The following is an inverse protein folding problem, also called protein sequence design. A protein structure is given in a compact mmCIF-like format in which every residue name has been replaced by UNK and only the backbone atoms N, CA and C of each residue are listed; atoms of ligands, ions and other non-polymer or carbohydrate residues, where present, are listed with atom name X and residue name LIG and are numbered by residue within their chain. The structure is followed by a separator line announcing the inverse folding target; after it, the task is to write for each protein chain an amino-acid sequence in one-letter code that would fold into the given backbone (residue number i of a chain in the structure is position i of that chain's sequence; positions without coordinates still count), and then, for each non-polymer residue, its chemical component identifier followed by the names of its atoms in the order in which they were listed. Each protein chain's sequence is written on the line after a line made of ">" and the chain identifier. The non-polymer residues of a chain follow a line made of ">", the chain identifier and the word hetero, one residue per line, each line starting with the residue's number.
data_IF_143957697620
#
_entry.id   IF_143957697620
#
_cell.length_a   1.000
_cell.length_b   1.000
_cell.length_c   1.000
_cell.angle_alpha   90.00
_cell.angle_beta   90.00
_cell.angle_gamma   90.00
#
_symmetry.space_group_name_H-M   'P 1'
#
loop_
_entity.id
_entity.type
_entity.pdbx_description
1 polymer ?
#
# COMPACT_ATOMS: atom_id res chain seq x y z
N UNK A 1 25.91 6.02 -7.14
CA UNK A 1 24.86 6.28 -8.15
C UNK A 1 23.91 5.44 -8.37
N UNK A 2 24.16 4.27 -9.50
CA UNK A 2 23.28 3.57 -9.25
C UNK A 2 22.66 2.72 -8.19
N UNK A 3 23.98 1.90 -7.71
CA UNK A 3 23.94 1.38 -6.59
C UNK A 3 23.08 1.29 -5.58
N UNK A 4 23.32 2.86 -5.15
CA UNK A 4 22.43 3.76 -4.19
C UNK A 4 21.16 3.99 -4.33
N UNK A 5 20.84 3.99 -5.60
CA UNK A 5 19.33 4.11 -5.97
C UNK A 5 18.69 3.00 -6.14
N UNK A 6 19.16 1.92 -6.61
CA UNK A 6 18.63 0.83 -6.16
C UNK A 6 18.79 -0.35 -4.85
N UNK A 7 19.10 0.35 -3.74
CA UNK A 7 19.14 0.10 -2.60
C UNK A 7 18.30 0.68 -1.64
N UNK A 8 18.54 2.05 -2.17
CA UNK A 8 17.20 2.98 -1.72
C UNK A 8 15.96 2.30 -2.13
N UNK A 9 15.88 2.02 -3.28
CA UNK A 9 14.15 2.11 -3.42
C UNK A 9 13.71 0.70 -3.14
N UNK A 10 14.93 -0.65 -3.34
CA UNK A 10 14.95 -1.77 -2.42
C UNK A 10 14.76 -1.81 -0.86
N UNK A 11 14.70 -0.75 -0.10
CA UNK A 11 15.12 -0.97 1.13
C UNK A 11 13.77 -0.25 2.09
N UNK A 12 13.80 1.15 1.11
CA UNK A 12 12.56 1.89 1.41
C UNK A 12 11.57 0.98 1.38
N UNK A 13 11.43 0.93 0.14
CA UNK A 13 10.23 0.22 -0.61
C UNK A 13 9.19 -0.73 -0.07
N UNK A 14 10.89 -1.77 -0.07
CA UNK A 14 9.76 -3.35 0.85
C UNK A 14 9.94 -3.15 2.29
N UNK A 15 10.79 -2.47 3.07
CA UNK A 15 10.48 -2.17 4.09
C UNK A 15 9.65 -1.48 4.82
N UNK A 16 9.36 -0.66 4.15
CA UNK A 16 8.21 0.03 4.84
C UNK A 16 6.74 -0.37 4.19
N UNK A 17 6.79 -1.32 3.40
CA UNK A 17 5.63 -2.01 3.69
C UNK A 17 5.82 -3.23 4.25
N UNK A 18 6.95 -3.71 4.49
CA UNK A 18 7.11 -4.97 5.41
C UNK A 18 6.24 -4.19 6.66
N UNK A 19 6.60 -3.03 7.36
CA UNK A 19 6.19 -2.02 8.51
C UNK A 19 4.82 -1.85 8.40
N UNK A 20 3.95 -2.13 7.22
CA UNK A 20 2.37 -1.80 6.86
C UNK A 20 1.86 -3.18 7.25
N UNK A 21 2.33 -4.18 6.40
CA UNK A 21 1.79 -5.34 6.81
C UNK A 21 1.63 -6.03 8.34
N UNK A 22 2.86 -5.63 8.88
CA UNK A 22 2.78 -5.67 10.42
C UNK A 22 1.91 -5.22 11.34
N UNK A 23 1.82 -4.08 11.24
CA UNK A 23 0.60 -3.01 11.44
C UNK A 23 -0.31 -3.67 11.32
N UNK A 24 -0.66 -4.36 9.88
CA UNK A 24 -2.03 -5.06 9.56
C UNK A 24 -2.35 -6.68 10.36
N UNK A 25 -1.53 -7.07 10.41
CA UNK A 25 -1.31 -8.59 11.56
C UNK A 25 -1.64 -7.85 13.04
N UNK A 26 -0.82 -6.58 13.52
CA UNK A 26 -1.17 -6.06 15.06
C UNK A 26 -2.59 -5.81 14.74
N UNK A 27 -2.83 -4.86 13.80
CA UNK A 27 -4.36 -4.22 14.02
C UNK A 27 -5.75 -5.35 14.51
N UNK A 28 -5.53 -6.54 13.65
CA UNK A 28 -6.29 -7.64 13.31
C UNK A 28 -5.87 -8.31 14.85
N UNK A 29 -4.58 -8.44 15.19
CA UNK A 29 -4.64 -8.91 16.54
C UNK A 29 -5.23 -8.24 17.67
N UNK A 30 -5.45 -7.33 17.58
CA UNK A 30 -6.26 -6.43 18.44
C UNK A 30 -7.63 -6.20 18.34
N UNK A 31 -8.26 -6.59 17.41
CA UNK A 31 -9.57 -6.44 16.79
C UNK A 31 -10.22 -5.50 16.79
N UNK A 32 -9.08 -4.53 15.85
CA UNK A 32 -9.30 -3.23 15.43
C UNK A 32 -10.52 -3.63 13.79
N UNK A 33 -9.29 -4.05 12.72
CA UNK A 33 -9.75 -4.34 11.16
C UNK A 33 -8.93 -5.29 10.89
N UNK A 34 -9.52 -6.57 10.34
CA UNK A 34 -8.83 -7.95 9.80
C UNK A 34 -7.74 -7.70 8.88
N UNK A 35 -7.30 -6.48 8.93
CA UNK A 35 -5.95 -6.47 7.91
C UNK A 35 -6.43 -6.58 6.28
N UNK A 36 -5.43 -6.25 5.71
CA UNK A 36 -5.94 -6.42 4.23
C UNK A 36 -5.90 -7.92 3.57
N UNK A 37 -6.86 -8.51 2.84
CA UNK A 37 -6.62 -9.61 2.66
C UNK A 37 -6.28 -9.69 0.69
N UNK A 38 -4.47 -9.81 0.74
CA UNK A 38 -3.91 -9.60 -0.33
C UNK A 38 -4.01 -10.73 -1.58
N UNK A 39 -4.81 -12.03 -1.05
CA UNK A 39 -5.61 -12.71 -2.56
C UNK A 39 -6.63 -12.42 -2.78
N UNK A 40 -7.63 -11.60 -2.43
CA UNK A 40 -8.98 -10.80 -2.76
C UNK A 40 -7.98 -9.71 -3.94
N UNK A 41 -7.19 -8.73 -3.72
CA UNK A 41 -6.85 -8.19 -4.66
C UNK A 41 -6.27 -9.38 -5.85
N UNK A 42 -5.37 -9.74 -5.43
CA UNK A 42 -5.12 -10.65 -6.92
C UNK A 42 -6.05 -10.99 -7.73
N UNK A 43 -7.71 -11.69 -6.74
CA UNK A 43 -8.90 -11.98 -7.35
C UNK A 43 -9.26 -10.72 -8.71
N UNK A 44 -9.15 -9.92 -7.67
CA UNK A 44 -9.72 -8.43 -8.36
C UNK A 44 -8.71 -8.44 -9.79
N UNK A 45 -7.46 -8.35 -9.46
CA UNK A 45 -6.35 -7.82 -10.11
C UNK A 45 -6.63 -8.54 -11.63
N UNK A 46 -7.07 -9.97 -11.65
CA UNK A 46 -7.19 -11.36 -12.06
C UNK A 46 -8.66 -11.28 -13.07
N UNK A 47 -9.60 -10.48 -12.46
CA UNK A 47 -10.94 -10.28 -13.19
C UNK A 47 -10.87 -9.32 -13.80
N UNK A 48 -10.30 -7.96 -14.21
CA UNK A 48 -9.75 -7.14 -14.82
C UNK A 48 -9.77 -6.99 -16.30
N UNK A 49 -8.99 -7.80 -16.73
CA UNK A 49 -9.11 -8.48 -18.61
C UNK A 49 -10.28 -8.91 -18.85
N UNK A 50 -11.04 -9.63 -18.20
CA UNK A 50 -12.25 -10.21 -18.36
C UNK A 50 -13.84 -9.44 -18.73
N UNK A 51 -13.64 -8.15 -18.00
CA UNK A 51 -14.17 -6.79 -17.47
C UNK A 51 -14.90 -6.81 -16.07
N UNK A 52 -14.01 -7.65 -15.13
CA UNK A 52 -14.70 -7.85 -13.72
C UNK A 52 -14.20 -6.89 -12.86
N UNK A 53 -14.33 -5.03 -13.52
CA UNK A 53 -13.64 -4.19 -12.58
C UNK A 53 -14.07 -4.25 -10.99
N UNK A 54 -14.84 -5.05 -10.23
CA UNK A 54 -14.86 -4.56 -8.82
C UNK A 54 -15.20 -6.14 -8.82
N UNK A 55 -14.49 -6.62 -7.43
CA UNK A 55 -14.13 -7.85 -7.11
C UNK A 55 -15.62 -8.31 -6.75
N UNK A 56 -16.14 -9.38 -7.19
CA UNK A 56 -17.22 -10.29 -6.72
C UNK A 56 -17.71 -10.63 -5.30
N UNK A 57 -18.19 -9.69 -4.48
CA UNK A 57 -18.08 -10.05 -3.42
C UNK A 57 -18.91 -11.63 -2.55
N UNK A 58 -19.82 -12.19 -4.10
CA UNK A 58 -20.50 -13.50 -4.17
C UNK A 58 -19.61 -14.74 -4.41
N UNK A 59 -18.79 -14.25 -4.56
CA UNK A 59 -17.54 -15.71 -4.80
C UNK A 59 -16.98 -16.08 -4.02
N UNK A 60 -17.96 -17.70 -3.60
CA UNK A 60 -17.14 -18.20 -2.22
C UNK A 60 -16.20 -19.11 -2.35
N UNK A 61 -15.77 -18.77 -3.77
CA UNK A 61 -14.32 -20.38 -4.13
C UNK A 61 -13.15 -19.80 -3.10
N UNK A 62 -12.26 -20.93 -3.20
CA UNK A 62 -10.92 -20.42 -2.19
C UNK A 62 -10.25 -19.81 -3.08
N UNK A 63 -9.45 -19.22 -2.77
CA UNK A 63 -8.64 -18.22 -3.35
C UNK A 63 -7.24 -19.03 -4.20
N UNK A 64 -7.05 -18.98 -5.19
CA UNK A 64 -5.88 -19.73 -5.90
C UNK A 64 -4.63 -19.50 -5.24
N UNK A 65 -3.43 -20.07 -5.68
CA UNK A 65 -2.08 -19.80 -5.49
C UNK A 65 -2.07 -18.19 -5.99
N UNK A 66 -2.18 -18.49 -7.67
CA UNK A 66 -2.29 -17.24 -8.55
C UNK A 66 -2.63 -16.31 -8.02
N UNK A 67 -3.95 -16.06 -7.39
CA UNK A 67 -4.29 -15.22 -6.74
C UNK A 67 -3.81 -14.74 -5.50
N UNK A 68 -3.40 -15.59 -4.76
CA UNK A 68 -2.02 -14.99 -3.59
C UNK A 68 -1.40 -14.49 -4.12
N UNK A 69 -0.16 -15.36 -5.34
CA UNK A 69 1.05 -14.12 -5.65
C UNK A 69 0.67 -13.12 -5.97
N UNK A 70 -0.13 -13.18 -6.99
CA UNK A 70 -0.53 -11.89 -8.14
C UNK A 70 -0.97 -10.62 -7.03
N UNK A 71 -1.64 -11.21 -6.32
CA UNK A 71 -2.12 -10.16 -4.67
C UNK A 71 -0.86 -9.44 -4.34
N UNK A 72 0.01 -10.67 -3.48
CA UNK A 72 1.18 -10.06 -2.72
C UNK A 72 2.35 -9.22 -3.85
N UNK A 73 2.94 -9.46 -4.99
CA UNK A 73 3.25 -9.14 -6.05
C UNK A 73 2.97 -7.21 -6.23
N UNK A 74 1.54 -7.46 -6.18
CA UNK A 74 1.08 -6.13 -6.70
C UNK A 74 1.82 -5.06 -5.78
N UNK A 75 1.00 -5.59 -3.99
CA UNK A 75 1.01 -5.00 -2.61
C UNK A 75 3.03 -4.13 -2.77
N UNK A 76 3.77 -5.48 -3.00
CA UNK A 76 4.88 -5.09 -3.23
C UNK A 76 5.66 -4.48 -4.45
N UNK A 77 5.03 -4.16 -5.43
CA UNK A 77 5.36 -3.34 -6.63
C UNK A 77 4.71 -2.12 -6.31
N UNK A 78 4.53 -1.68 -5.63
CA UNK A 78 2.79 -0.34 -5.03
C UNK A 78 4.33 0.42 -4.54
N UNK A 79 4.30 -0.47 -3.30
CA UNK A 79 5.41 0.24 -2.71
C UNK A 79 7.13 0.85 -2.95
N UNK A 80 7.54 0.04 -3.87
CA UNK A 80 8.74 0.06 -4.70
C UNK A 80 8.31 1.45 -5.60
N UNK A 81 7.44 1.53 -5.89
CA UNK A 81 6.64 2.61 -6.81
C UNK A 81 6.82 3.81 -5.92
N UNK A 82 5.83 3.85 -4.73
CA UNK A 82 6.75 5.02 -3.95
C UNK A 82 7.88 5.27 -3.25
N UNK A 83 8.55 4.46 -3.35
CA UNK A 83 10.09 4.47 -3.45
C UNK A 83 10.82 5.39 -4.47
N UNK A 84 10.51 5.13 -5.58
CA UNK A 84 11.17 4.96 -6.87
C UNK A 84 10.32 6.70 -7.06
N UNK A 85 8.93 7.31 -6.52
CA UNK A 85 8.64 8.14 -6.48
C UNK A 85 9.54 9.47 -6.15
N UNK A 86 10.48 9.36 -4.75
CA UNK A 86 10.88 10.35 -4.10
C UNK A 86 12.48 10.89 -5.16
N UNK A 87 13.30 9.95 -5.45
CA UNK A 87 14.37 10.75 -6.54
C UNK A 87 13.39 11.04 -7.49
N UNK A 88 12.43 10.43 -8.08
CA UNK A 88 11.73 11.07 -9.46
C UNK A 88 11.49 12.35 -10.01
N UNK A 89 10.82 12.61 -8.49
CA UNK A 89 9.95 14.23 -8.56
C UNK A 89 10.88 15.29 -7.44
N UNK A 90 11.75 14.58 -6.59
CA UNK A 90 12.35 15.77 -6.17
C UNK A 90 14.39 15.33 -6.29
N UNK A 91 14.44 14.70 -7.11
CA UNK A 91 15.92 14.16 -7.70
C UNK A 91 17.04 13.14 -6.57
N UNK A 92 17.66 12.99 -7.15
CA UNK A 92 18.55 12.38 -6.29
C UNK A 92 19.45 12.83 -5.38
N UNK A 93 19.52 14.05 -5.32
CA UNK A 93 20.08 14.42 -3.39
C UNK A 93 18.97 14.10 -2.84
N UNK A 94 17.61 13.55 -2.97
CA UNK A 94 16.51 13.38 -1.84
C UNK A 94 17.46 11.82 -0.67
N UNK A 95 17.76 11.31 -1.84
CA UNK A 95 18.97 10.31 -1.08
C UNK A 95 19.60 10.31 0.34
N UNK A 96 20.43 11.59 -0.38
CA UNK A 96 21.05 11.62 0.50
C UNK A 96 20.70 12.91 1.90
N UNK A 97 20.10 13.60 1.70
CA UNK A 97 18.63 14.66 2.54
C UNK A 97 17.75 14.33 2.50
N UNK A 98 17.21 13.07 3.11
CA UNK A 98 15.19 12.96 2.70
C UNK A 98 15.33 14.07 3.64
N UNK A 99 13.84 14.39 3.18
CA UNK A 99 12.74 15.91 3.81
C UNK A 99 11.32 15.08 4.09
N UNK A 100 11.20 15.70 5.02
CA UNK A 100 9.69 15.10 5.47
C UNK A 100 8.84 15.53 4.68
N UNK A 101 8.02 16.53 3.66
CA UNK A 101 7.47 16.58 2.73
C UNK A 101 7.12 16.02 2.28
N UNK A 102 7.96 15.33 1.28
CA UNK A 102 7.83 14.22 -0.24
C UNK A 102 7.30 12.93 0.79
N UNK A 103 7.64 12.63 1.55
CA UNK A 103 7.53 11.55 2.99
C UNK A 103 6.10 11.28 3.08
N UNK A 104 5.50 12.53 3.49
CA UNK A 104 3.97 13.21 3.78
C UNK A 104 3.30 13.00 2.68
N UNK A 105 4.06 13.75 1.60
CA UNK A 105 2.98 13.88 0.63
C UNK A 105 2.99 12.32 -0.14
N UNK A 106 3.82 11.50 0.03
CA UNK A 106 3.63 10.61 -1.01
C UNK A 106 3.16 9.16 0.15
N UNK A 107 3.65 9.01 1.29
CA UNK A 107 3.62 8.21 2.19
C UNK A 107 2.18 8.50 2.83
N UNK A 108 1.26 9.50 2.95
CA UNK A 108 0.19 9.80 3.49
C UNK A 108 -0.92 10.14 2.52
N UNK A 109 -0.62 11.08 1.95
CA UNK A 109 -1.71 11.69 1.03
C UNK A 109 -2.11 10.76 -0.19
N UNK A 110 -1.06 10.53 -0.94
CA UNK A 110 -1.21 10.15 -1.96
C UNK A 110 -1.37 8.47 -2.04
N UNK A 111 -0.94 8.07 -1.09
CA UNK A 111 -0.68 6.22 -0.73
C UNK A 111 -2.41 6.12 -0.25
N UNK A 112 -2.92 6.45 1.03
CA UNK A 112 -4.27 6.92 1.12
C UNK A 112 -5.35 7.17 0.35
N UNK A 113 -5.12 7.97 -0.50
CA UNK A 113 -6.00 8.33 -1.84
C UNK A 113 -6.39 7.03 -2.82
N UNK A 114 -4.88 6.60 -3.01
CA UNK A 114 -4.89 5.52 -4.00
C UNK A 114 -5.57 4.50 -3.49
N UNK A 115 -5.79 4.24 -1.93
CA UNK A 115 -6.14 2.76 -1.01
C UNK A 115 -7.52 3.26 -0.88
N UNK A 116 -8.01 4.85 -0.55
CA UNK A 116 -10.11 5.09 -0.56
C UNK A 116 -10.79 5.12 -1.92
N UNK A 117 -9.67 5.62 -3.42
CA UNK A 117 -10.47 5.94 -4.43
C UNK A 117 -10.51 5.31 -5.38
N UNK A 118 -8.98 4.01 -5.23
CA UNK A 118 -9.33 3.19 -6.52
C UNK A 118 -9.19 1.64 -5.75
N UNK A 119 -8.47 1.39 -5.13
CA UNK A 119 -8.93 -0.33 -4.24
C UNK A 119 -9.74 -0.13 -3.64
N UNK A 120 -10.51 1.09 -2.87
CA UNK A 120 -11.42 0.42 -2.11
C UNK A 120 -12.76 0.25 -3.07
N UNK A 121 -13.24 0.91 -4.31
CA UNK A 121 -14.31 0.88 -5.49
C UNK A 121 -13.79 -0.82 -5.67
N UNK A 122 -12.47 -0.91 -6.32
CA UNK A 122 -12.25 -1.85 -7.08
C UNK A 122 -13.37 -3.33 -5.89
N UNK A 123 -12.23 -3.13 -4.57
CA UNK A 123 -12.71 -4.17 -3.34
C UNK A 123 -14.29 -4.24 -3.08
N UNK A 124 -15.08 -3.63 -3.92
CA UNK A 124 -16.30 -3.30 -3.53
C UNK A 124 -17.19 -2.19 -2.35
N UNK A 125 -16.42 -2.16 -2.04
CA UNK A 125 -16.47 -0.74 -0.64
C UNK A 125 -16.65 0.51 -1.05
N UNK A 126 -16.37 0.80 -2.12
CA UNK A 126 -16.90 2.30 -2.99
C UNK A 126 -16.08 3.44 -2.85
N UNK A 127 -16.40 4.70 -3.24
CA UNK A 127 -15.06 5.97 -2.98
C UNK A 127 -15.13 5.82 -1.60
N UNK A 128 -14.18 6.13 -1.01
CA UNK A 128 -14.05 6.37 0.36
C UNK A 128 -14.92 5.63 1.45
N UNK A 129 -14.96 4.30 0.99
CA UNK A 129 -15.53 2.82 2.10
C UNK A 129 -16.76 3.16 1.80
N UNK A 130 -17.67 4.45 1.49
CA UNK A 130 -19.05 4.57 1.82
C UNK A 130 -20.02 3.26 1.49
N UNK A 131 -19.70 2.22 0.54
CA UNK A 131 -20.76 1.05 0.75
C UNK A 131 -19.87 0.07 2.20
N UNK A 132 -19.31 0.89 2.86
CA UNK A 132 -18.86 -0.29 3.80
C UNK A 132 -19.94 0.13 5.56
N UNK A 133 -20.23 -0.84 6.13
CA UNK A 133 -21.29 -1.25 7.33
C UNK A 133 -20.58 0.24 8.13
N UNK A 134 -18.93 0.42 8.19
CA UNK A 134 -18.10 1.51 8.93
C UNK A 134 -17.46 2.07 8.00
N UNK A 135 -17.70 3.24 7.12
CA UNK A 135 -16.71 3.34 6.33
C UNK A 135 -15.65 4.74 7.15
N UNK A 136 -16.49 5.34 8.11
CA UNK A 136 -15.49 6.34 9.14
C UNK A 136 -14.09 5.57 9.60
N UNK A 137 -14.62 4.54 10.02
CA UNK A 137 -13.43 3.81 10.99
C UNK A 137 -12.37 2.88 9.71
N UNK A 138 -13.01 2.66 8.93
CA UNK A 138 -12.32 2.09 7.55
C UNK A 138 -11.11 2.94 7.49
N UNK A 139 -11.68 4.77 7.16
CA UNK A 139 -11.18 5.54 6.63
C UNK A 139 -9.98 5.93 7.21
N UNK A 140 -10.30 6.17 8.94
CA UNK A 140 -9.21 6.11 10.07
C UNK A 140 -8.24 5.18 9.84
N UNK A 141 -8.45 4.00 9.84
CA UNK A 141 -7.96 3.10 10.08
C UNK A 141 -6.54 2.89 8.49
N UNK A 142 -6.92 3.60 7.32
CA UNK A 142 -6.24 3.44 5.98
C UNK A 142 -5.53 4.93 6.21
N UNK A 143 -5.50 5.99 7.08
CA UNK A 143 -4.77 7.13 7.01
C UNK A 143 -4.15 6.47 8.48
N UNK A 144 -4.41 5.98 9.28
CA UNK A 144 -2.88 5.62 10.31
C UNK A 144 -2.44 4.91 9.83
N UNK A 145 -2.36 3.82 9.06
CA UNK A 145 -1.51 2.84 8.35
C UNK A 145 -1.05 3.44 7.16
N UNK A 146 -1.20 4.62 6.67
CA UNK A 146 0.10 5.18 5.93
C UNK A 146 0.81 5.75 6.58
N UNK A 147 0.03 6.62 7.78
CA UNK A 147 0.98 7.64 8.38
C UNK A 147 2.11 6.62 8.87
N UNK A 148 2.08 5.16 9.51
CA UNK A 148 3.20 4.16 10.08
C UNK A 148 3.98 4.08 8.99
N UNK A 149 3.27 3.80 7.62
CA UNK A 149 3.99 3.40 6.64
C UNK A 149 5.29 4.71 5.73
N UNK A 150 4.48 5.44 6.30
CA UNK A 150 4.84 6.99 5.75
C UNK A 150 6.54 7.15 6.64
N UNK A 151 6.31 6.95 7.83
CA UNK A 151 7.21 6.98 8.80
C UNK A 151 8.17 5.95 8.68
N UNK A 152 8.06 4.89 8.28
CA UNK A 152 8.66 3.58 7.86
C UNK A 152 9.89 4.33 6.81
N UNK A 153 9.26 4.80 5.89
CA UNK A 153 9.78 5.15 4.72
C UNK A 153 10.89 6.49 4.89
N UNK A 154 10.09 7.33 5.95
CA UNK A 154 11.20 8.43 6.39
C UNK A 154 12.41 7.78 6.84
N UNK A 155 12.32 6.96 7.98
CA UNK A 155 13.15 6.16 8.95
C UNK A 155 14.60 5.40 8.04
N UNK A 156 13.88 4.87 7.28
CA UNK A 156 14.70 4.02 6.51
C UNK A 156 15.41 4.93 5.48
N UNK A 157 14.93 5.98 4.88
CA UNK A 157 15.34 7.17 3.90
C UNK A 157 16.62 7.48 5.00
N UNK A 158 16.46 7.92 6.33
CA UNK A 158 17.48 8.66 7.47
C UNK A 158 18.45 7.31 7.24
N UNK A 159 18.59 6.51 7.36
CA UNK A 159 19.17 5.11 7.52
C UNK A 159 20.36 4.67 6.13
N UNK A 160 19.98 5.10 5.32
CA UNK A 160 20.31 5.20 4.00
C UNK A 160 21.57 6.19 3.78
N UNK A 161 21.05 7.99 3.97
CA UNK A 161 21.85 8.92 4.13
C UNK A 161 22.97 9.19 4.61
#
# INVERSE_FOLDING_TARGET
>A
MATELIIFILVVGIGSTIVLDLWGVFTAKIGWMPGTHWPSVGRWLLGIPAGHLVLDGTDTRPHTLSEAAVGWIFHYLIGLAYAVSFPLFWGIGFISAPTVFPVFLIGVIVSSLAGLIVLMPGMGGGIFARKLPNAGAMIVYVLVAHVIFAIAQYLLALLLA
#
